data_IF_719382452795
#
_entry.id   IF_719382452795
#
_cell.length_a   1.000
_cell.length_b   1.000
_cell.length_c   1.000
_cell.angle_alpha   90.00
_cell.angle_beta   90.00
_cell.angle_gamma   90.00
#
_symmetry.space_group_name_H-M   'P 1'
#
loop_
_entity.id
_entity.type
_entity.pdbx_description
1 polymer ?
#
# COMPACT_ATOMS: atom_id res chain seq x y z
N UNK A 1 16.96 34.29 2.16
CA UNK A 1 15.47 34.26 2.23
C UNK A 1 15.27 35.78 1.79
N UNK A 2 14.60 36.05 1.40
CA UNK A 2 13.94 37.76 1.04
C UNK A 2 13.59 38.45 1.98
N UNK A 3 14.33 39.57 2.72
CA UNK A 3 13.47 40.19 3.85
C UNK A 3 12.24 40.19 4.39
N UNK A 4 11.64 40.28 3.17
CA UNK A 4 10.00 40.69 3.11
C UNK A 4 9.53 39.05 3.15
N UNK A 5 9.79 38.10 2.64
CA UNK A 5 9.28 36.88 3.02
C UNK A 5 9.93 36.11 4.74
N UNK A 6 10.87 36.70 5.11
CA UNK A 6 11.09 36.53 6.24
C UNK A 6 10.34 37.20 7.74
N UNK A 7 9.89 38.36 6.93
CA UNK A 7 8.73 39.18 7.41
C UNK A 7 7.66 38.44 7.52
N UNK A 8 7.40 38.05 6.05
CA UNK A 8 5.89 37.50 6.27
C UNK A 8 5.78 36.55 7.19
N UNK A 9 6.62 35.46 7.01
CA UNK A 9 7.05 34.23 7.97
C UNK A 9 6.83 34.38 9.58
N UNK A 10 7.51 35.21 9.75
CA UNK A 10 7.58 36.79 11.22
C UNK A 10 6.67 36.64 11.56
N UNK A 11 5.58 37.37 10.71
CA UNK A 11 4.03 37.98 10.71
C UNK A 11 3.36 36.81 11.09
N UNK A 12 3.72 35.38 10.37
CA UNK A 12 2.62 34.04 10.74
C UNK A 12 3.30 33.83 11.99
N UNK A 13 4.47 33.71 12.26
CA UNK A 13 4.96 33.11 13.33
C UNK A 13 5.09 34.12 14.90
N UNK A 14 5.15 35.56 14.80
CA UNK A 14 4.54 36.22 15.76
C UNK A 14 2.93 36.28 16.08
N UNK A 15 2.34 35.25 15.42
CA UNK A 15 1.20 34.28 16.41
C UNK A 15 1.62 33.15 17.57
N UNK A 16 2.92 33.41 17.26
CA UNK A 16 3.38 32.50 18.80
C UNK A 16 3.06 33.27 19.93
N UNK A 17 2.26 33.83 20.20
CA UNK A 17 1.00 34.95 21.17
C UNK A 17 0.14 35.07 20.79
N UNK A 18 -0.99 34.27 20.53
CA UNK A 18 -2.59 33.66 21.12
C UNK A 18 -3.60 35.02 20.82
N UNK A 19 -3.29 35.22 19.64
CA UNK A 19 -5.05 35.66 19.37
C UNK A 19 -5.52 35.70 17.77
N UNK A 20 -6.93 34.62 17.78
CA UNK A 20 -7.28 34.03 16.81
C UNK A 20 -7.28 35.48 15.76
N UNK A 21 -7.11 35.46 14.37
CA UNK A 21 -7.25 36.77 13.63
C UNK A 21 -8.45 37.01 13.11
N UNK A 22 -9.35 37.95 13.23
CA UNK A 22 -10.28 38.41 12.72
C UNK A 22 -10.65 38.20 11.17
N UNK A 23 -11.44 38.08 10.68
CA UNK A 23 -11.12 38.31 9.11
C UNK A 23 -10.78 39.05 8.49
N UNK A 24 -10.81 40.16 8.83
CA UNK A 24 -10.10 41.47 7.84
C UNK A 24 -8.57 41.29 8.17
N UNK A 25 -7.71 40.94 9.20
CA UNK A 25 -6.27 40.47 9.64
C UNK A 25 -6.09 39.17 8.50
N UNK A 26 -6.94 37.83 8.49
CA UNK A 26 -6.85 37.23 7.66
C UNK A 26 -7.05 37.24 6.32
N UNK A 27 -8.20 37.94 6.03
CA UNK A 27 -7.88 38.50 4.55
C UNK A 27 -6.69 39.79 4.07
N UNK A 28 -5.77 40.36 4.99
CA UNK A 28 -4.95 40.86 4.50
C UNK A 28 -3.49 40.27 4.44
N UNK A 29 -3.72 39.27 4.97
CA UNK A 29 -2.42 37.84 4.91
C UNK A 29 -2.23 37.47 3.33
N UNK A 30 -3.34 36.95 3.16
CA UNK A 30 -3.78 36.63 2.04
C UNK A 30 -3.39 37.40 0.83
N UNK A 31 -3.55 38.46 0.73
CA UNK A 31 -3.55 39.51 0.01
C UNK A 31 -1.89 40.09 -0.52
N UNK A 32 -1.49 40.03 0.79
CA UNK A 32 -0.21 40.07 0.71
C UNK A 32 0.98 38.68 0.13
N UNK A 33 0.65 37.68 0.69
CA UNK A 33 1.46 36.36 0.41
C UNK A 33 0.82 36.50 -1.51
N UNK A 34 -0.66 36.63 -1.35
CA UNK A 34 -0.35 36.78 -3.30
C UNK A 34 -0.06 37.82 -3.98
N UNK A 35 0.08 38.89 -3.65
CA UNK A 35 1.07 40.27 -3.86
C UNK A 35 2.14 39.66 -4.05
N UNK A 36 2.90 39.22 -3.37
CA UNK A 36 4.37 38.88 -3.19
C UNK A 36 4.84 38.00 -4.08
N UNK A 37 3.69 36.92 -4.14
CA UNK A 37 3.76 35.42 -5.17
C UNK A 37 4.08 35.68 -6.57
N UNK A 38 3.14 36.89 -6.86
CA UNK A 38 2.78 37.52 -8.25
C UNK A 38 3.89 38.92 -8.68
N UNK A 39 4.79 39.39 -7.35
CA UNK A 39 5.82 40.05 -7.77
C UNK A 39 7.26 38.92 -7.96
N UNK A 40 7.68 38.02 -7.58
CA UNK A 40 8.53 37.60 -7.13
C UNK A 40 8.56 35.91 -8.45
N UNK A 41 7.66 35.44 -8.89
CA UNK A 41 8.00 34.75 -9.40
C UNK A 41 8.51 33.02 -9.23
N UNK A 42 9.00 32.99 -8.02
CA UNK A 42 9.43 32.01 -7.16
C UNK A 42 8.54 30.82 -6.95
N UNK A 43 8.44 30.04 -7.87
CA UNK A 43 7.74 28.46 -7.37
C UNK A 43 8.25 27.62 -6.59
N UNK A 44 9.77 27.47 -5.96
CA UNK A 44 10.11 26.84 -5.14
C UNK A 44 10.66 27.31 -3.72
N UNK A 45 10.50 28.19 -3.91
CA UNK A 45 10.82 29.33 -2.11
C UNK A 45 9.06 29.19 -1.44
N UNK A 46 7.93 29.38 -2.24
CA UNK A 46 6.46 29.02 -1.97
C UNK A 46 6.43 27.68 -1.66
N UNK A 47 6.85 26.56 -2.19
CA UNK A 47 6.45 25.51 -1.90
C UNK A 47 7.47 25.07 -0.65
N UNK A 48 8.43 25.70 -0.30
CA UNK A 48 9.35 25.29 1.09
C UNK A 48 8.41 26.05 2.37
N UNK A 49 7.54 26.85 2.08
CA UNK A 49 7.17 28.08 3.05
C UNK A 49 5.73 27.05 3.30
N UNK A 50 5.13 27.03 2.30
CA UNK A 50 4.09 25.98 2.67
C UNK A 50 3.99 24.83 3.28
N UNK A 51 5.23 24.00 2.76
CA UNK A 51 5.59 22.78 4.10
C UNK A 51 5.64 23.20 5.15
N UNK A 52 6.68 24.14 5.73
CA UNK A 52 7.01 24.74 7.04
C UNK A 52 5.95 25.01 7.62
N UNK A 53 4.92 25.69 6.56
CA UNK A 53 3.65 26.20 7.40
C UNK A 53 2.28 25.52 7.93
N UNK A 54 2.67 24.19 6.96
CA UNK A 54 1.43 23.08 7.41
C UNK A 54 1.79 21.95 8.19
N UNK A 55 3.32 22.16 8.02
CA UNK A 55 4.33 21.06 9.09
C UNK A 55 3.35 21.47 10.72
N UNK A 56 3.83 22.90 10.69
CA UNK A 56 3.18 23.31 11.81
C UNK A 56 1.53 23.61 12.43
N UNK A 57 0.98 23.76 11.43
CA UNK A 57 -0.55 23.47 11.78
C UNK A 57 -0.83 22.23 12.01
N UNK A 58 -0.48 20.92 11.46
CA UNK A 58 -0.53 19.60 12.09
C UNK A 58 -0.08 19.41 13.63
N UNK A 59 1.07 20.57 13.92
CA UNK A 59 1.76 20.23 15.36
C UNK A 59 0.84 20.88 16.67
N UNK A 60 0.14 21.71 15.81
CA UNK A 60 -1.08 22.79 16.44
C UNK A 60 -2.28 21.93 16.80
N UNK A 61 -2.73 21.12 16.10
CA UNK A 61 -4.02 20.08 16.01
C UNK A 61 -3.05 19.29 17.01
N UNK A 62 -1.74 18.45 17.38
CA UNK A 62 -1.90 17.77 18.22
C UNK A 62 -1.61 17.97 19.50
N UNK A 63 -1.89 19.62 19.92
CA UNK A 63 -1.76 19.89 20.84
C UNK A 63 -3.25 20.05 21.61
N UNK A 64 -3.93 19.80 20.86
CA UNK A 64 -5.40 19.87 20.92
C UNK A 64 -6.29 21.32 20.74
N UNK A 65 -5.43 21.98 20.35
CA UNK A 65 -5.95 23.43 19.84
C UNK A 65 -6.22 23.44 18.76
N UNK A 66 -7.81 22.55 18.79
CA UNK A 66 -8.58 22.56 17.53
C UNK A 66 -9.72 23.49 17.74
N UNK A 67 -9.54 24.67 16.97
CA UNK A 67 -10.67 25.70 16.64
C UNK A 67 -11.22 26.07 15.07
N UNK A 68 -12.18 26.22 15.06
CA UNK A 68 -13.11 25.93 13.94
C UNK A 68 -12.20 26.62 12.31
N UNK A 69 -11.57 27.69 13.12
CA UNK A 69 -10.58 28.12 12.16
C UNK A 69 -9.22 27.64 11.45
N UNK A 70 -8.84 26.48 12.22
CA UNK A 70 -7.61 25.40 11.79
C UNK A 70 -8.05 24.57 10.27
N UNK A 71 -9.65 24.60 10.71
CA UNK A 71 -10.18 23.88 9.38
C UNK A 71 -10.44 25.14 8.18
N UNK A 72 -10.65 25.99 8.37
CA UNK A 72 -10.63 27.12 7.32
C UNK A 72 -9.33 27.25 7.06
N UNK A 73 -8.16 27.30 7.60
CA UNK A 73 -6.83 27.40 7.20
C UNK A 73 -6.52 26.13 6.08
N UNK A 74 -6.68 24.49 6.50
CA UNK A 74 -6.52 23.82 5.78
C UNK A 74 -7.52 23.94 3.78
N UNK A 75 -8.35 24.73 4.29
CA UNK A 75 -8.98 24.61 3.32
C UNK A 75 -8.08 26.16 2.17
N UNK A 76 -7.76 26.84 2.98
CA UNK A 76 -6.93 27.86 2.29
C UNK A 76 -5.55 27.68 1.71
N UNK A 77 -5.40 26.79 2.42
CA UNK A 77 -3.66 25.80 1.89
C UNK A 77 -4.06 24.76 0.55
N UNK A 78 -5.46 24.46 0.38
CA UNK A 78 -5.59 23.90 -0.53
C UNK A 78 -5.79 24.99 -1.75
N UNK A 79 -6.71 25.74 -1.34
CA UNK A 79 -6.48 26.99 -2.48
C UNK A 79 -5.43 27.19 -3.34
N UNK A 80 -3.94 27.49 -2.35
CA UNK A 80 -2.78 28.22 -2.64
C UNK A 80 -2.36 26.79 -3.55
N UNK A 81 -2.56 25.64 -3.12
CA UNK A 81 -2.26 24.47 -3.81
C UNK A 81 -3.17 24.72 -5.27
N UNK A 82 -3.68 24.83 -5.26
CA UNK A 82 -4.72 25.16 -6.78
C UNK A 82 -4.13 25.91 -7.65
N UNK A 83 -3.84 27.46 -6.71
CA UNK A 83 -3.44 28.27 -7.45
C UNK A 83 -1.95 28.04 -8.39
N UNK A 84 -0.80 27.94 -7.56
CA UNK A 84 0.26 27.04 -7.54
C UNK A 84 0.06 26.12 -8.73
N UNK A 85 -0.55 24.87 -8.44
CA UNK A 85 -0.63 24.55 -10.04
C UNK A 85 -1.58 24.95 -11.33
N UNK A 86 -2.00 25.82 -10.95
CA UNK A 86 -2.68 26.32 -12.43
C UNK A 86 -1.58 27.35 -13.09
N UNK A 87 -0.95 27.97 -12.14
CA UNK A 87 0.19 28.40 -12.82
C UNK A 87 1.82 27.59 -13.29
N UNK A 88 1.85 26.32 -12.73
CA UNK A 88 2.70 25.38 -13.28
C UNK A 88 2.23 24.96 -14.61
N UNK A 89 0.60 24.73 -15.19
CA UNK A 89 0.42 24.30 -16.37
C UNK A 89 0.51 25.92 -17.69
N UNK A 90 0.82 26.83 -17.38
CA UNK A 90 0.67 28.33 -17.64
C UNK A 90 2.36 28.23 -18.53
N UNK A 91 3.21 27.77 -17.75
CA UNK A 91 4.39 28.74 -17.90
C UNK A 91 5.65 27.62 -18.88
N UNK A 92 5.18 26.12 -19.18
CA UNK A 92 5.66 24.79 -20.03
C UNK A 92 7.25 24.65 -19.57
N UNK A 93 6.91 24.50 -18.35
CA UNK A 93 8.67 23.94 -17.93
C UNK A 93 8.82 22.51 -18.27
N UNK A 94 9.02 22.17 -19.34
CA UNK A 94 9.77 21.25 -19.88
C UNK A 94 11.12 21.39 -18.95
N UNK A 95 11.29 20.73 -17.94
CA UNK A 95 12.47 20.70 -16.78
C UNK A 95 12.29 20.10 -15.61
N UNK A 96 12.45 19.37 -15.13
CA UNK A 96 12.94 18.56 -13.93
C UNK A 96 13.10 19.73 -12.72
N UNK A 97 11.75 19.55 -12.04
CA UNK A 97 11.53 20.02 -10.99
C UNK A 97 10.06 19.83 -10.42
N UNK A 98 8.89 19.12 -10.49
CA UNK A 98 7.77 19.54 -10.50
C UNK A 98 7.39 18.84 -9.21
N UNK A 99 6.87 19.59 -7.77
CA UNK A 99 6.27 18.77 -6.67
C UNK A 99 5.55 18.63 -6.78
N UNK A 100 4.80 17.44 -7.14
CA UNK A 100 3.41 17.34 -6.79
C UNK A 100 2.85 17.05 -5.63
N UNK A 101 1.33 18.45 -5.77
CA UNK A 101 0.66 18.08 -4.87
C UNK A 101 -0.70 18.67 -5.51
N UNK A 102 -1.78 17.41 -5.33
CA UNK A 102 -2.41 16.57 -6.56
C UNK A 102 -4.05 17.61 -6.49
N UNK A 103 -4.27 17.74 -7.91
CA UNK A 103 -5.58 17.94 -7.83
C UNK A 103 -5.43 18.28 -9.81
N UNK A 104 -5.94 17.19 -10.83
CA UNK A 104 -5.96 17.63 -12.34
C UNK A 104 -6.16 16.21 -12.81
N UNK A 105 -7.84 15.61 -12.68
CA UNK A 105 -8.50 15.25 -13.87
C UNK A 105 -8.29 16.55 -15.47
N UNK A 106 -7.57 16.27 -15.83
CA UNK A 106 -7.39 16.19 -17.62
C UNK A 106 -6.36 15.85 -18.43
N UNK A 107 -6.35 14.98 -19.34
CA UNK A 107 -6.35 14.81 -20.54
C UNK A 107 -6.57 13.14 -21.08
N UNK A 108 -8.02 12.98 -21.59
CA UNK A 108 -8.50 12.14 -21.65
C UNK A 108 -7.69 10.89 -23.07
N UNK A 109 -6.73 9.83 -22.81
CA UNK A 109 -6.76 8.98 -23.29
C UNK A 109 -7.93 8.13 -22.54
N UNK A 110 -8.04 6.90 -23.60
CA UNK A 110 -9.44 5.90 -23.27
C UNK A 110 -8.30 4.94 -22.29
N UNK A 111 -7.92 5.30 -21.28
CA UNK A 111 -7.29 4.09 -20.50
C UNK A 111 -8.35 3.88 -19.66
N UNK A 112 -8.61 2.26 -19.80
CA UNK A 112 -9.29 1.13 -19.36
C UNK A 112 -9.13 1.20 -17.80
N UNK A 113 -10.17 1.78 -16.80
CA UNK A 113 -9.83 1.93 -15.52
C UNK A 113 -10.04 0.32 -15.15
N UNK A 114 -8.47 -0.02 -14.26
CA UNK A 114 -7.96 -1.37 -13.65
C UNK A 114 -8.84 -1.93 -12.14
N UNK A 115 -9.55 -2.79 -12.36
CA UNK A 115 -9.98 -3.17 -11.47
C UNK A 115 -9.56 -4.58 -10.61
N UNK A 116 -9.35 -4.23 -9.47
CA UNK A 116 -8.48 -4.78 -8.46
C UNK A 116 -9.14 -5.32 -7.20
N UNK A 117 -9.97 -6.82 -7.13
CA UNK A 117 -10.04 -7.26 -6.04
C UNK A 117 -8.76 -7.93 -4.77
N UNK A 118 -8.51 -7.22 -4.02
CA UNK A 118 -7.97 -7.42 -2.99
C UNK A 118 -8.32 -8.49 -1.74
N UNK A 119 -7.97 -9.15 -1.46
CA UNK A 119 -8.28 -10.59 -0.73
C UNK A 119 -7.38 -10.37 0.41
N UNK A 120 -7.67 -10.76 1.59
CA UNK A 120 -7.26 -10.68 2.92
C UNK A 120 -7.77 -12.03 3.94
N UNK A 121 -6.94 -12.79 4.36
CA UNK A 121 -7.06 -14.00 5.32
C UNK A 121 -7.69 -13.57 6.19
N UNK A 122 -7.59 -12.36 7.06
CA UNK A 122 -8.21 -12.20 8.61
C UNK A 122 -8.13 -10.59 8.32
N UNK A 123 -9.42 -10.10 9.30
CA UNK A 123 -9.52 -9.07 9.39
C UNK A 123 -8.52 -7.84 9.22
N UNK A 124 -7.71 -7.82 10.28
CA UNK A 124 -6.39 -7.24 10.66
C UNK A 124 -5.70 -7.27 9.55
N UNK A 125 -5.41 -7.99 8.98
CA UNK A 125 -4.32 -7.90 7.47
C UNK A 125 -5.45 -6.91 7.23
N UNK A 126 -6.59 -6.70 6.66
CA UNK A 126 -7.02 -5.50 5.66
C UNK A 126 -6.76 -5.02 6.53
N UNK A 127 -7.06 -4.35 7.75
CA UNK A 127 -7.03 -3.27 8.06
C UNK A 127 -6.03 -2.20 7.82
N UNK A 128 -5.12 -3.23 7.69
CA UNK A 128 -3.82 -2.03 7.27
C UNK A 128 -4.06 -1.31 5.70
N UNK A 129 -4.91 -2.13 5.33
CA UNK A 129 -4.92 -1.59 3.56
C UNK A 129 -5.69 -0.25 4.05
N UNK A 130 -7.43 -0.74 4.53
CA UNK A 130 -8.13 0.30 4.53
C UNK A 130 -7.75 1.85 5.65
N UNK A 131 -6.54 1.48 6.36
CA UNK A 131 -5.96 3.04 7.53
C UNK A 131 -5.47 3.75 6.28
N UNK A 132 -5.11 3.47 4.81
CA UNK A 132 -3.96 3.99 3.96
C UNK A 132 -4.61 5.04 3.43
N UNK A 133 -4.37 6.41 4.63
CA UNK A 133 -5.52 7.46 4.13
C UNK A 133 -5.51 8.53 2.60
N UNK A 134 -4.30 7.93 1.69
CA UNK A 134 -4.46 7.97 0.21
C UNK A 134 -5.66 7.86 -0.21
N UNK A 135 -6.63 7.22 0.15
CA UNK A 135 -7.74 6.62 -0.55
C UNK A 135 -9.41 7.00 0.61
N UNK A 136 -9.98 7.43 -0.38
CA UNK A 136 -11.54 7.65 0.00
C UNK A 136 -12.26 6.07 0.73
N UNK A 137 -11.55 5.63 1.48
CA UNK A 137 -12.31 3.99 1.80
C UNK A 137 -13.54 4.04 1.97
N UNK A 138 -14.92 3.57 1.41
CA UNK A 138 -16.14 3.30 1.44
C UNK A 138 -16.57 1.77 1.78
N UNK A 139 -17.08 1.91 3.19
CA UNK A 139 -18.18 0.03 3.23
C UNK A 139 -18.76 -0.12 2.29
N UNK A 140 -19.34 -1.55 1.89
CA UNK A 140 -20.02 -1.57 0.47
C UNK A 140 -20.52 -3.14 0.77
N UNK A 141 -21.93 -3.46 -0.03
CA UNK A 141 -21.49 -5.15 -0.27
C UNK A 141 -21.65 -5.03 -1.79
N UNK A 142 -21.24 -6.28 -2.37
CA UNK A 142 -21.76 -6.75 -3.59
C UNK A 142 -23.17 -7.58 -3.95
N UNK A 143 -23.19 -7.76 -4.41
CA UNK A 143 -24.68 -8.05 -4.84
C UNK A 143 -24.88 -9.50 -4.64
N UNK A 144 -23.69 -10.20 -4.07
CA UNK A 144 -24.01 -11.46 -3.71
C UNK A 144 -24.13 -11.37 -1.76
N UNK A 145 -24.08 -10.06 -1.37
CA UNK A 145 -24.32 -9.88 0.12
C UNK A 145 -22.79 -9.90 0.69
N UNK A 146 -21.26 -10.09 0.22
CA UNK A 146 -20.33 -9.80 0.74
C UNK A 146 -20.08 -8.63 1.58
N UNK A 147 -19.55 -8.54 2.76
CA UNK A 147 -19.04 -6.72 2.65
C UNK A 147 -17.52 -6.87 2.21
N UNK A 148 -17.51 -5.09 1.66
CA UNK A 148 -16.42 -5.18 1.33
C UNK A 148 -16.23 -3.78 0.89
N UNK A 149 -14.46 -3.07 1.24
CA UNK A 149 -14.35 -2.00 1.14
C UNK A 149 -14.18 -1.08 0.04
N UNK A 150 -14.75 -0.29 -0.70
CA UNK A 150 -14.16 0.53 -1.92
C UNK A 150 -13.34 1.37 -2.14
N UNK A 151 -12.34 0.94 -2.58
CA UNK A 151 -11.51 2.37 -2.43
C UNK A 151 -10.84 2.71 -4.10
N UNK A 152 -9.81 3.52 -4.55
CA UNK A 152 -8.83 3.52 -5.29
C UNK A 152 -8.40 4.78 -5.17
N UNK A 153 -7.34 5.10 -6.19
CA UNK A 153 -6.85 6.26 -6.94
C UNK A 153 -6.50 6.18 -8.61
N UNK A 154 -6.49 7.18 -9.03
CA UNK A 154 -6.26 7.38 -10.40
C UNK A 154 -7.07 6.96 -11.32
N UNK A 155 -6.31 5.86 -12.23
CA UNK A 155 -7.49 4.74 -13.17
C UNK A 155 -7.22 3.40 -12.58
N UNK A 156 -7.17 2.95 -10.71
CA UNK A 156 -7.13 1.53 -10.34
C UNK A 156 -8.79 1.80 -9.56
N UNK A 157 -9.31 1.24 -9.59
CA UNK A 157 -10.35 0.87 -8.33
C UNK A 157 -10.13 -0.53 -7.65
N UNK A 158 -10.23 -0.43 -6.30
CA UNK A 158 -9.94 -1.26 -5.28
C UNK A 158 -11.13 -1.87 -4.71
N UNK A 159 -11.39 -3.00 -4.67
CA UNK A 159 -12.60 -3.70 -3.68
C UNK A 159 -11.90 -4.96 -2.94
N UNK A 160 -11.99 -4.52 -1.96
CA UNK A 160 -11.17 -5.79 -0.76
C UNK A 160 -11.94 -5.83 0.06
N UNK A 161 -11.78 -7.09 0.80
CA UNK A 161 -12.57 -8.33 1.41
C UNK A 161 -11.54 -8.77 2.23
N UNK A 162 -11.98 -9.61 3.66
CA UNK A 162 -11.72 -10.42 4.29
C UNK A 162 -11.58 -11.93 4.05
N UNK A 163 -11.49 -12.80 4.25
CA UNK A 163 -12.29 -14.14 4.74
C UNK A 163 -13.02 -14.96 5.71
N UNK A 164 -13.87 -15.32 6.22
CA UNK A 164 -14.56 -15.90 7.62
C UNK A 164 -13.98 -16.71 8.68
N UNK A 165 -12.68 -17.22 7.77
CA UNK A 165 -11.98 -18.05 8.52
C UNK A 165 -10.08 -17.89 7.91
N UNK A 166 -9.46 -18.34 8.45
CA UNK A 166 -8.14 -19.01 7.73
C UNK A 166 -8.36 -20.04 6.79
N UNK A 167 -7.36 -20.65 5.64
CA UNK A 167 -7.25 -21.78 5.02
C UNK A 167 -8.18 -21.86 3.13
N UNK A 168 -7.56 -22.88 2.83
CA UNK A 168 -7.76 -22.91 1.56
C UNK A 168 -9.26 -22.47 1.14
N UNK A 169 -10.28 -23.44 2.22
CA UNK A 169 -11.65 -23.33 1.62
C UNK A 169 -12.10 -22.30 1.61
N UNK A 170 -12.07 -21.26 2.60
CA UNK A 170 -12.63 -19.85 2.96
C UNK A 170 -12.07 -18.83 1.79
N UNK A 171 -10.89 -18.70 2.03
CA UNK A 171 -10.35 -18.42 0.43
C UNK A 171 -10.71 -18.40 -0.72
N UNK A 172 -11.01 -19.29 -0.93
CA UNK A 172 -11.72 -19.96 -2.50
C UNK A 172 -12.99 -19.05 -2.52
N UNK A 173 -14.06 -19.66 -1.40
CA UNK A 173 -15.22 -18.73 -1.44
C UNK A 173 -15.27 -17.59 -1.49
N UNK A 174 -14.75 -16.56 -0.95
CA UNK A 174 -14.10 -15.27 -0.79
C UNK A 174 -13.72 -14.94 -2.39
N UNK A 175 -12.93 -15.63 -2.60
CA UNK A 175 -11.88 -15.17 -4.37
C UNK A 175 -13.10 -15.20 -5.62
N UNK A 176 -14.43 -16.23 -5.06
CA UNK A 176 -14.84 -16.87 -6.06
C UNK A 176 -16.13 -16.02 -6.16
N UNK A 177 -16.54 -15.39 -4.79
CA UNK A 177 -17.22 -14.51 -4.44
C UNK A 177 -17.36 -13.28 -5.24
N UNK A 178 -15.67 -12.45 -4.94
CA UNK A 178 -15.42 -11.13 -5.27
C UNK A 178 -15.53 -11.31 -6.81
N UNK A 179 -14.64 -12.49 -7.52
CA UNK A 179 -14.40 -12.80 -9.20
C UNK A 179 -15.76 -12.92 -10.15
N UNK A 180 -16.90 -13.46 -9.00
CA UNK A 180 -18.04 -13.15 -9.79
C UNK A 180 -19.11 -12.12 -9.59
N UNK A 181 -18.64 -11.38 -8.57
CA UNK A 181 -19.89 -10.26 -7.89
C UNK A 181 -19.14 -8.76 -8.66
N UNK A 182 -17.95 -8.90 -8.61
CA UNK A 182 -16.83 -7.47 -8.89
C UNK A 182 -16.32 -7.23 -10.30
N UNK A 183 -16.46 -8.46 -11.11
CA UNK A 183 -15.51 -8.87 -12.48
C UNK A 183 -13.89 -7.87 -12.13
N UNK A 184 -13.43 -8.65 -11.40
CA UNK A 184 -11.73 -7.46 -11.51
C UNK A 184 -11.24 -7.82 -12.88
N UNK A 185 -10.39 -7.19 -13.42
CA UNK A 185 -9.42 -7.57 -14.09
C UNK A 185 -7.84 -8.32 -13.70
N UNK A 186 -7.31 -7.95 -12.10
CA UNK A 186 -6.88 -9.03 -10.98
C UNK A 186 -7.12 -8.94 -9.99
N UNK A 187 -7.08 -10.23 -9.36
CA UNK A 187 -7.13 -10.28 -7.34
C UNK A 187 -6.36 -10.86 -7.09
N UNK A 188 -5.65 -9.56 -6.42
CA UNK A 188 -4.12 -9.98 -5.71
C UNK A 188 -4.53 -10.49 -4.17
N UNK A 189 -3.52 -10.69 -3.70
CA UNK A 189 -3.70 -11.32 -1.97
C UNK A 189 -2.60 -10.59 -1.27
N UNK A 190 -2.78 -10.20 -0.28
CA UNK A 190 -2.02 -9.38 0.91
C UNK A 190 -1.86 -10.40 2.20
N UNK A 191 -0.95 -10.17 3.01
CA UNK A 191 -1.09 -10.69 4.03
C UNK A 191 0.47 -11.07 4.63
N UNK A 192 0.49 -11.81 5.82
CA UNK A 192 1.35 -12.42 6.43
C UNK A 192 1.81 -14.00 5.66
N UNK A 193 3.15 -14.38 6.23
CA UNK A 193 3.48 -15.75 5.82
C UNK A 193 4.59 -15.92 7.00
N UNK A 194 4.86 -17.46 7.12
CA UNK A 194 5.86 -18.15 7.60
C UNK A 194 7.17 -18.14 7.01
N UNK A 195 8.69 -17.73 6.88
CA UNK A 195 9.62 -17.06 5.72
C UNK A 195 10.61 -18.48 6.17
N UNK A 196 11.15 -18.84 5.19
CA UNK A 196 12.29 -20.10 4.98
C UNK A 196 13.66 -19.14 5.24
N UNK A 197 14.04 -19.21 6.44
CA UNK A 197 15.22 -18.62 6.58
C UNK A 197 16.27 -19.04 6.13
N UNK A 198 16.64 -20.02 5.93
CA UNK A 198 17.51 -20.93 5.29
C UNK A 198 17.92 -19.94 3.69
N UNK A 199 16.62 -19.95 3.28
CA UNK A 199 16.52 -19.25 1.79
C UNK A 199 16.69 -17.49 1.59
N UNK A 200 17.48 -16.98 2.93
CA UNK A 200 17.86 -15.97 3.13
C UNK A 200 16.64 -14.71 3.20
N UNK A 201 15.72 -15.30 3.76
CA UNK A 201 14.28 -14.38 3.72
C UNK A 201 14.44 -14.17 5.64
N UNK A 202 13.93 -13.07 5.55
CA UNK A 202 14.35 -12.52 7.00
C UNK A 202 12.77 -12.02 7.09
N UNK A 203 12.25 -11.58 8.83
CA UNK A 203 11.18 -10.90 9.16
C UNK A 203 10.69 -9.71 8.49
N UNK A 204 9.51 -9.12 8.04
CA UNK A 204 8.69 -8.56 7.54
C UNK A 204 9.48 -8.10 5.92
N UNK A 205 10.38 -9.04 5.53
CA UNK A 205 11.11 -9.08 3.95
C UNK A 205 9.44 -9.16 3.45
N UNK A 206 9.08 -8.78 2.06
CA UNK A 206 8.05 -8.88 1.28
C UNK A 206 8.00 -10.11 -0.20
N UNK A 207 7.19 -11.34 0.06
CA UNK A 207 7.90 -12.34 -0.97
C UNK A 207 6.23 -11.79 -1.81
N UNK A 208 6.41 -11.61 -2.83
CA UNK A 208 5.99 -11.96 -4.42
C UNK A 208 6.28 -13.73 -4.98
N UNK A 209 4.55 -13.96 -4.68
CA UNK A 209 5.03 -15.04 -5.45
C UNK A 209 4.81 -15.44 -6.81
N UNK A 210 6.30 -16.57 -7.34
CA UNK A 210 6.19 -16.60 -8.74
C UNK A 210 5.46 -17.72 -9.06
N UNK A 211 4.96 -18.89 -8.45
CA UNK A 211 4.33 -19.65 -8.52
C UNK A 211 3.15 -19.69 -7.07
N UNK A 212 2.16 -20.50 -6.39
CA UNK A 212 1.59 -21.14 -5.27
C UNK A 212 1.33 -22.52 -5.52
N UNK A 213 1.85 -23.70 -4.80
CA UNK A 213 1.30 -24.78 -4.63
C UNK A 213 1.11 -25.15 -3.60
N UNK A 214 -0.20 -26.36 -3.35
CA UNK A 214 -0.66 -26.87 -2.17
C UNK A 214 -0.02 -28.11 -1.83
N UNK A 215 0.62 -28.23 -0.75
CA UNK A 215 2.02 -29.35 -0.52
C UNK A 215 1.28 -30.08 0.16
N UNK A 216 0.05 -30.43 0.73
CA UNK A 216 -1.04 -31.89 1.14
C UNK A 216 -1.81 -32.28 0.42
N UNK A 217 -1.97 -31.87 -1.28
CA UNK A 217 -2.63 -32.44 -2.16
C UNK A 217 -1.82 -34.28 -2.39
N UNK A 218 -2.54 -35.12 -2.64
CA UNK A 218 -1.88 -36.51 -2.97
C UNK A 218 -2.75 -37.56 -2.67
N UNK A 219 -2.21 -38.90 -2.49
CA UNK A 219 -2.66 -40.10 -2.12
C UNK A 219 -2.14 -40.17 -1.00
N UNK A 220 -3.14 -41.04 0.01
CA UNK A 220 -2.09 -41.99 1.13
C UNK A 220 -2.10 -43.32 1.40
N UNK A 221 -0.50 -43.22 1.32
CA UNK A 221 -0.74 -45.05 0.84
C UNK A 221 0.55 -45.95 1.95
N UNK A 222 0.91 -46.45 2.64
CA UNK A 222 1.68 -47.10 3.77
C UNK A 222 1.73 -45.96 5.14
N UNK A 223 0.70 -45.44 5.19
CA UNK A 223 1.29 -44.12 6.55
C UNK A 223 1.72 -43.54 5.82
N UNK A 224 2.00 -42.40 4.59
CA UNK A 224 3.02 -41.76 3.97
C UNK A 224 1.77 -40.62 2.99
N UNK A 225 1.73 -39.47 2.95
CA UNK A 225 1.10 -38.83 2.04
C UNK A 225 2.22 -39.08 0.90
N UNK A 226 1.68 -39.57 -0.48
CA UNK A 226 2.51 -39.50 -2.17
C UNK A 226 2.20 -38.28 -2.58
N UNK A 227 2.82 -37.10 -2.02
CA UNK A 227 2.73 -36.02 -2.40
C UNK A 227 2.11 -36.08 -4.19
N UNK A 228 1.23 -34.61 -4.84
CA UNK A 228 1.28 -34.98 -6.28
C UNK A 228 0.93 -33.53 -6.34
N UNK A 229 1.89 -32.73 -7.16
CA UNK A 229 1.97 -31.22 -7.63
C UNK A 229 0.86 -30.56 -7.79
N UNK A 230 0.26 -29.92 -7.23
CA UNK A 230 -0.85 -28.89 -7.57
C UNK A 230 -0.16 -27.46 -7.64
N UNK A 231 0.25 -26.69 -9.20
CA UNK A 231 0.77 -25.49 -9.00
C UNK A 231 -0.03 -24.35 -9.47
N UNK A 232 -0.15 -23.45 -9.09
CA UNK A 232 -0.91 -21.95 -10.43
C UNK A 232 0.57 -21.02 -10.42
N UNK A 233 0.93 -20.95 -11.35
CA UNK A 233 1.91 -19.75 -12.08
C UNK A 233 1.83 -18.25 -12.19
N UNK A 234 2.63 -17.37 -11.65
CA UNK A 234 2.14 -16.07 -12.13
C UNK A 234 2.10 -15.91 -13.34
N UNK A 235 1.72 -14.71 -13.92
CA UNK A 235 1.18 -15.02 -15.43
C UNK A 235 2.35 -14.11 -15.74
N UNK A 236 3.30 -14.40 -16.71
CA UNK A 236 3.97 -13.91 -17.31
C UNK A 236 5.09 -12.77 -17.60
N UNK A 237 4.05 -11.67 -17.75
CA UNK A 237 4.34 -10.49 -18.05
C UNK A 237 4.15 -9.51 -16.75
N UNK A 238 3.36 -10.38 -15.74
CA UNK A 238 3.60 -9.55 -14.17
C UNK A 238 4.78 -10.39 -14.00
N UNK A 239 5.13 -11.40 -14.40
CA UNK A 239 6.01 -11.79 -13.70
C UNK A 239 7.50 -10.89 -14.20
N UNK A 240 7.64 -11.05 -15.27
CA UNK A 240 8.93 -9.37 -15.90
C UNK A 240 8.43 -8.28 -15.07
N UNK A 241 7.25 -7.88 -14.99
CA UNK A 241 7.01 -6.29 -14.46
C UNK A 241 7.59 -6.85 -13.05
N UNK A 242 7.49 -7.46 -12.29
CA UNK A 242 7.74 -7.68 -10.38
C UNK A 242 9.40 -8.06 -10.82
N UNK A 243 10.04 -8.55 -11.55
CA UNK A 243 11.23 -8.61 -11.73
C UNK A 243 12.09 -7.17 -11.68
N UNK A 244 11.69 -6.24 -13.06
CA UNK A 244 12.13 -5.28 -12.85
C UNK A 244 11.75 -3.56 -11.64
N UNK A 245 10.30 -4.18 -11.32
CA UNK A 245 10.10 -3.49 -10.08
C UNK A 245 10.67 -3.60 -9.16
N UNK A 246 11.13 -4.77 -8.38
CA UNK A 246 12.04 -5.30 -7.24
C UNK A 246 13.56 -5.35 -7.14
N UNK A 247 13.62 -4.69 -8.74
CA UNK A 247 15.40 -4.36 -8.74
C UNK A 247 15.26 -2.96 -8.51
N UNK A 248 14.30 -2.36 -9.03
CA UNK A 248 14.15 -0.82 -9.10
C UNK A 248 14.09 -0.06 -8.11
N UNK A 249 12.96 -0.17 -7.46
CA UNK A 249 11.91 0.56 -6.83
C UNK A 249 11.47 0.21 -5.48
N UNK A 250 11.08 -1.01 -5.56
CA UNK A 250 10.33 -1.93 -4.72
C UNK A 250 10.76 -1.14 -2.93
N UNK A 251 11.44 -1.97 -2.53
CA UNK A 251 11.90 -1.32 -1.30
C UNK A 251 12.42 -0.22 -0.78
N UNK A 252 12.53 0.93 -1.84
CA UNK A 252 12.72 2.18 -1.34
C UNK A 252 11.34 3.02 -1.39
N UNK A 253 10.51 2.59 -2.54
CA UNK A 253 9.24 3.22 -2.42
C UNK A 253 8.45 2.44 -0.82
N UNK A 254 8.34 1.15 -0.78
CA UNK A 254 7.87 0.75 0.56
C UNK A 254 8.59 1.91 1.84
N UNK A 255 9.69 1.83 1.94
CA UNK A 255 10.16 2.44 3.02
C UNK A 255 10.38 4.10 2.96
N UNK A 256 9.76 4.96 1.61
CA UNK A 256 9.68 5.83 2.00
C UNK A 256 7.88 6.18 2.25
N UNK A 257 7.46 5.32 2.67
CA UNK A 257 5.95 5.00 2.88
C UNK A 257 5.90 4.69 4.23
N UNK A 258 7.13 4.40 5.08
CA UNK A 258 7.08 4.05 6.43
C UNK A 258 6.33 5.15 7.75
N UNK A 259 6.71 6.13 7.68
CA UNK A 259 6.05 7.31 8.03
C UNK A 259 5.56 8.05 8.21
N UNK A 260 4.65 7.59 7.20
CA UNK A 260 3.21 8.24 6.53
C UNK A 260 2.21 7.46 7.36
N UNK A 261 2.70 5.83 7.10
CA UNK A 261 1.42 4.90 7.19
C UNK A 261 1.78 3.36 7.78
N UNK A 262 3.07 3.53 8.33
CA UNK A 262 3.41 2.12 9.67
C UNK A 262 3.06 3.22 11.02
N UNK A 263 1.82 2.83 11.31
CA UNK A 263 1.80 2.84 12.85
C UNK A 263 1.92 1.96 14.11
N UNK A 264 2.65 1.11 13.80
CA UNK A 264 3.02 -0.24 14.96
C UNK A 264 4.37 0.29 15.37
N UNK A 265 4.21 -0.43 16.76
CA UNK A 265 5.47 -0.26 17.27
C UNK A 265 6.95 -1.00 17.34
N UNK A 266 6.84 -1.59 16.45
CA UNK A 266 8.08 -2.38 15.93
C UNK A 266 8.25 -2.55 14.17
N UNK A 267 9.94 -2.65 13.79
CA UNK A 267 10.73 -2.91 12.39
C UNK A 267 11.88 -3.33 12.92
N UNK A 268 11.76 -4.26 12.00
CA UNK A 268 13.30 -5.15 12.30
C UNK A 268 14.30 -4.18 12.05
N UNK A 269 15.47 -4.71 12.43
CA UNK A 269 16.83 -4.42 12.74
C UNK A 269 17.38 -4.30 11.05
N UNK A 270 17.29 -5.10 10.36
CA UNK A 270 17.85 -5.59 9.38
C UNK A 270 17.27 -4.84 7.88
N UNK A 271 18.02 -4.62 6.85
CA UNK A 271 17.54 -4.36 5.49
C UNK A 271 16.20 -5.16 4.75
N UNK A 272 15.10 -4.36 4.75
CA UNK A 272 13.97 -4.94 4.28
C UNK A 272 14.57 -5.08 2.99
N UNK A 273 14.11 -6.56 2.17
CA UNK A 273 14.35 -6.97 0.70
C UNK A 273 12.70 -7.39 0.09
N UNK A 274 12.60 -7.65 -0.75
CA UNK A 274 11.71 -7.64 -1.65
C UNK A 274 12.01 -9.34 -2.99
N UNK A 275 10.95 -10.80 -2.38
CA UNK A 275 11.53 -11.61 -3.32
C UNK A 275 10.27 -11.90 -4.06
N UNK A 276 11.24 -12.53 -5.10
CA UNK A 276 10.26 -13.19 -6.24
C UNK A 276 10.38 -15.07 -6.30
N UNK A 277 9.10 -15.18 -5.69
CA UNK A 277 9.34 -17.02 -5.28
C UNK A 277 8.44 -17.61 -5.38
N UNK A 278 8.31 -19.08 -5.18
CA UNK A 278 7.04 -19.91 -4.60
C UNK A 278 6.85 -19.97 -3.50
N UNK A 279 5.58 -19.67 -3.16
CA UNK A 279 4.99 -20.14 -1.81
C UNK A 279 3.77 -21.22 -1.45
N UNK A 280 3.83 -22.18 -0.42
CA UNK A 280 3.29 -23.17 -0.46
C UNK A 280 2.51 -23.18 0.48
N UNK A 281 0.78 -23.48 0.37
CA UNK A 281 0.10 -22.98 0.91
C UNK A 281 -0.62 -24.87 1.79
N UNK A 282 -1.41 -24.51 2.86
CA UNK A 282 -2.02 -25.82 3.54
C UNK A 282 -2.89 -25.51 4.14
N UNK A 283 -4.05 -26.50 4.93
CA UNK A 283 -5.06 -25.68 5.92
C UNK A 283 -4.59 -26.31 7.31
N UNK A 284 -3.19 -26.48 7.73
CA UNK A 284 -2.85 -25.96 9.05
C UNK A 284 -1.82 -24.96 8.93
N UNK A 285 -1.98 -24.30 10.09
CA UNK A 285 -0.90 -23.40 10.87
C UNK A 285 0.51 -24.47 10.93
N UNK A 286 1.81 -24.19 10.44
CA UNK A 286 2.85 -24.72 10.86
C UNK A 286 3.67 -24.28 12.01
N UNK A 287 4.04 -25.08 13.24
CA UNK A 287 4.95 -25.11 13.65
C UNK A 287 5.69 -25.77 14.38
N UNK A 288 6.18 -26.39 13.21
CA UNK A 288 7.19 -27.55 13.22
C UNK A 288 7.80 -27.64 12.06
N UNK A 289 9.15 -27.38 12.45
CA UNK A 289 10.18 -27.58 11.36
C UNK A 289 9.69 -29.01 10.79
N UNK A 290 9.23 -29.44 10.70
CA UNK A 290 9.18 -31.42 10.03
C UNK A 290 8.09 -30.79 9.09
N UNK A 291 7.24 -29.95 9.47
CA UNK A 291 6.22 -29.86 7.68
C UNK A 291 6.41 -29.01 7.02
N UNK A 292 7.34 -28.37 7.08
CA UNK A 292 8.13 -26.99 6.30
C UNK A 292 8.89 -28.38 4.95
N UNK A 293 9.43 -29.31 5.71
CA UNK A 293 9.85 -30.13 4.86
C UNK A 293 9.37 -31.06 3.50
N UNK A 294 8.18 -31.22 4.09
CA UNK A 294 7.11 -31.54 3.32
C UNK A 294 6.91 -30.62 2.21
N UNK A 295 6.70 -29.10 2.09
CA UNK A 295 6.88 -27.91 1.71
C UNK A 295 8.17 -28.41 0.33
N UNK A 296 9.49 -28.10 0.84
CA UNK A 296 10.62 -28.31 0.41
C UNK A 296 10.87 -29.53 -0.63
N UNK A 297 10.47 -30.75 -0.07
CA UNK A 297 10.39 -32.18 -0.54
C UNK A 297 9.77 -31.49 -2.04
N UNK A 298 8.29 -31.10 -2.21
CA UNK A 298 7.86 -30.47 -3.44
C UNK A 298 8.56 -29.56 -4.39
N UNK A 299 9.30 -28.50 -4.01
CA UNK A 299 10.01 -27.12 -3.92
C UNK A 299 10.86 -26.96 -3.19
N UNK A 300 12.20 -27.64 -3.80
CA UNK A 300 13.37 -26.97 -3.13
C UNK A 300 13.73 -25.24 -3.35
N UNK A 301 13.05 -24.19 -4.03
CA UNK A 301 13.23 -23.44 -3.93
C UNK A 301 12.21 -22.63 -3.60
N UNK A 302 11.02 -22.51 -2.82
CA UNK A 302 10.10 -22.22 -1.37
C UNK A 302 10.52 -21.52 -0.49
N UNK A 303 10.53 -20.25 -0.39
CA UNK A 303 10.29 -19.08 0.06
C UNK A 303 9.70 -19.00 1.82
N UNK A 304 8.26 -19.15 1.15
CA UNK A 304 7.46 -18.77 2.09
C UNK A 304 5.98 -20.21 2.47
N UNK A 305 5.37 -20.46 3.66
CA UNK A 305 4.73 -21.13 3.91
C UNK A 305 3.17 -20.27 4.24
N UNK A 306 2.28 -20.55 3.64
CA UNK A 306 1.14 -19.66 4.13
C UNK A 306 -0.08 -20.71 4.75
N UNK A 307 -1.63 -20.32 4.31
CA UNK A 307 -2.95 -20.93 4.52
C UNK A 307 -4.02 -20.53 3.18
N UNK A 308 -3.13 -20.09 3.09
CA UNK A 308 -4.41 -19.25 1.48
C UNK A 308 -3.78 -19.15 0.09
N UNK A 309 -2.83 -19.18 -0.21
CA UNK A 309 -2.03 -18.27 -1.63
C UNK A 309 -2.69 -18.91 -2.54
N UNK A 310 -2.70 -20.59 -2.46
CA UNK A 310 -3.08 -21.51 -3.32
C UNK A 310 -4.15 -21.30 -3.90
N UNK A 311 -5.57 -20.99 -3.05
CA UNK A 311 -6.70 -21.16 -3.33
C UNK A 311 -6.92 -19.46 -3.72
N UNK A 312 -6.37 -18.63 -3.84
CA UNK A 312 -6.73 -17.59 -4.49
C UNK A 312 -6.00 -17.32 -5.69
N UNK A 313 -4.87 -17.60 -6.26
CA UNK A 313 -4.53 -18.01 -7.80
C UNK A 313 -5.12 -19.46 -8.26
N UNK A 314 -5.33 -20.07 -7.34
CA UNK A 314 -6.33 -21.50 -8.02
C UNK A 314 -7.69 -20.41 -8.76
N UNK A 315 -8.34 -19.67 -7.75
CA UNK A 315 -9.62 -19.32 -8.45
C UNK A 315 -8.93 -18.06 -9.64
N UNK A 316 -8.12 -17.43 -9.21
CA UNK A 316 -7.75 -16.75 -10.78
C UNK A 316 -7.34 -17.30 -12.06
N UNK A 317 -6.67 -18.53 -11.69
CA UNK A 317 -6.38 -19.58 -12.76
C UNK A 317 -7.70 -20.31 -13.75
N UNK A 318 -8.56 -20.62 -12.41
CA UNK A 318 -10.35 -21.02 -12.72
C UNK A 318 -10.94 -20.22 -13.96
N UNK A 319 -10.77 -18.97 -13.17
CA UNK A 319 -12.04 -18.04 -13.90
C UNK A 319 -11.08 -16.74 -15.07
N UNK A 320 -9.76 -17.50 -15.70
CA UNK A 320 -9.03 -16.61 -16.32
C UNK A 320 -8.95 -15.04 -16.17
N UNK A 321 -8.03 -14.61 -14.95
CA UNK A 321 -8.37 -13.65 -14.36
C UNK A 321 -6.74 -13.78 -13.93
N UNK A 322 -6.14 -12.56 -13.98
CA UNK A 322 -4.49 -12.72 -13.20
C UNK A 322 -4.99 -12.50 -11.83
N UNK A 323 -3.79 -13.15 -11.12
CA UNK A 323 -3.45 -13.38 -9.74
C UNK A 323 -2.29 -12.69 -9.68
N UNK A 324 -2.20 -12.28 -8.54
CA UNK A 324 -1.12 -11.47 -7.74
C UNK A 324 -1.29 -12.61 -6.19
N UNK A 325 -0.01 -12.84 -5.40
CA UNK A 325 0.08 -12.96 -4.52
C UNK A 325 1.22 -11.92 -3.93
N UNK A 326 1.32 -11.36 -2.63
CA UNK A 326 1.80 -10.56 -1.84
C UNK A 326 1.77 -10.96 -0.25
N UNK A 327 2.70 -11.40 0.40
CA UNK A 327 2.91 -11.79 1.46
C UNK A 327 4.18 -11.48 2.07
N UNK A 328 4.10 -10.77 3.28
CA UNK A 328 5.32 -10.46 4.24
C UNK A 328 5.91 -11.89 5.57
N UNK A 329 7.06 -11.56 5.51
CA UNK A 329 7.19 -12.37 6.37
C UNK A 329 7.07 -12.49 7.95
N UNK A 330 6.30 -12.90 8.58
CA UNK A 330 5.83 -12.60 10.21
C UNK A 330 6.34 -13.90 11.20
N UNK A 331 6.84 -14.81 10.81
CA UNK A 331 7.75 -15.39 11.92
C UNK A 331 8.76 -16.62 10.14
N UNK A 332 8.71 -18.05 11.15
CA UNK A 332 10.11 -18.69 10.75
C UNK A 332 9.57 -20.05 10.39
N UNK A 333 7.92 -20.38 10.90
CA UNK A 333 7.21 -21.61 10.91
C UNK A 333 7.75 -22.58 12.05
N UNK A 334 8.49 -22.29 12.86
CA UNK A 334 9.41 -22.92 13.86
C UNK A 334 8.50 -23.06 15.18
N UNK A 335 9.10 -24.00 15.86
CA UNK A 335 8.12 -23.90 17.32
C UNK A 335 8.47 -22.83 18.40
N UNK A 336 9.47 -21.77 18.07
CA UNK A 336 9.97 -20.82 18.74
C UNK A 336 8.54 -19.64 18.47
N UNK A 337 8.02 -19.93 19.55
CA UNK A 337 7.25 -18.62 20.14
C UNK A 337 8.35 -17.28 20.56
N UNK A 338 8.20 -16.21 20.35
CA UNK A 338 9.42 -15.45 21.11
C UNK A 338 9.46 -14.03 19.84
N UNK A 339 10.13 -13.18 19.84
CA UNK A 339 10.21 -11.77 19.86
C UNK A 339 9.21 -11.70 18.11
N UNK A 340 9.30 -12.66 17.24
CA UNK A 340 8.73 -12.66 16.04
C UNK A 340 7.84 -12.03 15.83
N UNK A 341 6.72 -12.36 16.74
CA UNK A 341 5.31 -11.87 17.49
C UNK A 341 5.69 -10.57 17.12
N UNK A 342 6.23 -9.77 17.70
CA UNK A 342 6.27 -8.00 17.72
C UNK A 342 6.38 -7.55 16.26
N UNK A 343 6.67 -8.25 15.35
CA UNK A 343 6.88 -7.46 14.02
C UNK A 343 5.49 -8.32 13.20
N UNK A 344 4.85 -8.94 13.24
CA UNK A 344 3.28 -9.50 12.88
C UNK A 344 3.02 -7.89 12.31
N UNK A 345 2.96 -6.71 12.43
CA UNK A 345 1.75 -5.70 12.27
C UNK A 345 2.90 -4.96 11.48
N UNK A 346 4.33 -5.28 10.91
CA UNK A 346 5.09 -4.87 10.40
C UNK A 346 5.48 -5.17 9.23
N UNK A 347 5.16 -6.83 9.29
CA UNK A 347 4.93 -7.55 8.12
C UNK A 347 3.52 -7.66 7.06
N UNK A 348 2.02 -7.51 7.65
CA UNK A 348 1.11 -6.72 7.08
C UNK A 348 1.28 -5.77 6.74
N UNK A 349 1.75 -4.73 6.88
CA UNK A 349 2.06 -3.17 6.71
C UNK A 349 3.35 -3.41 5.41
N UNK A 350 4.20 -4.14 4.85
CA UNK A 350 4.82 -4.14 4.25
C UNK A 350 4.42 -4.78 3.32
N UNK A 351 3.80 -5.80 3.40
CA UNK A 351 2.94 -6.47 2.32
C UNK A 351 1.74 -5.98 1.77
N UNK A 352 1.03 -5.11 2.76
CA UNK A 352 0.00 -4.20 1.80
C UNK A 352 0.91 -2.85 1.05
N UNK A 353 1.66 -2.36 1.68
CA UNK A 353 2.31 -1.24 0.82
C UNK A 353 3.17 -1.68 -0.19
N UNK A 354 3.88 -2.67 -0.29
CA UNK A 354 4.77 -3.07 -1.56
C UNK A 354 3.27 -4.01 -2.60
N UNK A 355 1.98 -4.31 -2.58
CA UNK A 355 1.09 -4.28 -3.43
C UNK A 355 0.78 -2.89 -3.89
N UNK A 356 -0.07 -1.49 -2.92
CA UNK A 356 0.06 -0.80 -3.40
C UNK A 356 0.92 0.18 -4.26
N UNK A 357 2.31 0.26 -3.72
CA UNK A 357 3.72 0.63 -4.18
C UNK A 357 3.69 0.54 -5.85
N UNK A 358 3.36 -1.22 -5.67
CA UNK A 358 3.13 -1.84 -7.38
C UNK A 358 2.46 -1.39 -8.28
N UNK A 359 0.54 -1.43 -7.76
CA UNK A 359 -0.48 -0.38 -8.30
C UNK A 359 -0.04 0.40 -8.73
N UNK A 360 0.60 1.51 -7.90
CA UNK A 360 0.57 3.28 -8.04
C UNK A 360 2.40 3.19 -9.06
N UNK A 361 3.39 2.16 -9.39
CA UNK A 361 4.25 2.40 -10.42
C UNK A 361 3.40 1.79 -11.86
N UNK A 362 2.66 1.07 -11.91
CA UNK A 362 1.63 1.07 -13.38
C UNK A 362 0.57 1.66 -13.95
N UNK A 363 0.29 2.81 -12.82
CA UNK A 363 -0.25 3.72 -13.79
C UNK A 363 0.63 4.87 -13.55
N UNK A 364 1.75 5.22 -13.29
CA UNK A 364 2.71 5.63 -13.70
C UNK A 364 3.57 5.69 -14.97
N UNK A 365 3.47 4.37 -15.43
CA UNK A 365 3.85 3.99 -16.66
C UNK A 365 3.28 3.67 -17.70
N UNK A 366 1.74 3.88 -17.64
CA UNK A 366 0.80 4.10 -18.37
C UNK A 366 0.95 5.42 -18.62
N UNK A 367 1.37 6.17 -17.89
CA UNK A 367 0.92 8.25 -18.47
C UNK A 367 2.54 8.70 -19.01
N UNK A 368 3.38 7.49 -18.78
CA UNK A 368 4.82 7.68 -19.55
C UNK A 368 5.33 7.31 -21.14
#
# INVERSE_FOLDING_TARGET
>A
MSEHLQQLVEEVLEIRGLKILDDAGFERIRIKFVRWFNKNNEFLKASKVYEEVHRKVLLLEKKGVLTRRIQEFHSLLDECVEILNSFASTINLNGSNSIAVGSARVMSQNCKMLKVAIVAALEDELQHLSKLSMFDWKDDYLNCGLPVKIGGFEDVQICAAYASDMGLTDASILSTRMVLSYHPDLIAMIGICGGRKERGVNIGDVIFASHTFHYQFGSFEDGKLKQEMRQCELHDSIERELKAYIRNSAVQKIRESEGLYFYGHSIPGHRLKCHLGPIASSDYVVKDTSKLEDAIAQDRKVLAIDMESYAVMRTAKLFNINGLVVKSVSDFSDAKKGEDDNFREYAMYTSTMALIQYLLSKVQSRSS
#
